data_IF_369139481518
#
_entry.id   IF_369139481518
#
_cell.length_a   1.000
_cell.length_b   1.000
_cell.length_c   1.000
_cell.angle_alpha   90.00
_cell.angle_beta   90.00
_cell.angle_gamma   90.00
#
_symmetry.space_group_name_H-M   'P 1'
#
loop_
_entity.id
_entity.type
_entity.pdbx_description
1 polymer ?
#
# COMPACT_ATOMS: atom_id res chain seq x y z
N UNK A 1 -0.33 -2.32 -51.50
CA UNK A 1 0.78 -1.06 -51.74
C UNK A 1 1.50 -1.38 -50.40
N UNK A 2 2.65 -2.24 -50.85
CA UNK A 2 3.73 -2.82 -50.33
C UNK A 2 4.55 -1.61 -50.12
N UNK A 3 4.97 -0.91 -48.84
CA UNK A 3 5.82 -0.46 -47.86
C UNK A 3 7.21 -1.02 -47.82
N UNK A 4 8.31 -1.06 -48.91
CA UNK A 4 9.63 -1.17 -48.50
C UNK A 4 10.06 -0.33 -47.32
N UNK A 5 10.37 -1.61 -46.77
CA UNK A 5 11.03 -1.06 -45.63
C UNK A 5 12.67 -0.84 -46.62
N UNK A 6 13.48 0.43 -45.54
CA UNK A 6 14.55 0.85 -46.61
C UNK A 6 15.82 -0.09 -46.24
N UNK A 7 16.33 -0.45 -47.93
CA UNK A 7 17.33 -0.74 -48.00
C UNK A 7 19.04 -0.39 -47.06
N UNK A 8 18.72 0.33 -46.02
CA UNK A 8 19.84 1.18 -45.21
C UNK A 8 19.76 -0.09 -44.23
N UNK A 9 18.79 -1.47 -44.05
CA UNK A 9 18.95 -2.31 -42.75
C UNK A 9 20.36 -3.15 -42.78
N UNK A 10 20.41 -3.34 -44.29
CA UNK A 10 21.55 -4.53 -44.56
C UNK A 10 23.16 -3.81 -44.62
N UNK A 11 23.40 -2.94 -45.06
CA UNK A 11 24.33 -2.10 -44.59
C UNK A 11 24.95 -2.02 -43.63
N UNK A 12 23.71 -2.12 -42.17
CA UNK A 12 24.49 -1.49 -41.12
C UNK A 12 24.64 -3.28 -40.08
N UNK A 13 23.98 -4.48 -40.56
CA UNK A 13 24.12 -5.35 -40.06
C UNK A 13 25.30 -5.96 -39.73
N UNK A 14 26.86 -5.87 -40.43
CA UNK A 14 27.73 -6.44 -39.96
C UNK A 14 28.46 -5.38 -38.60
N UNK A 15 28.30 -3.77 -38.93
CA UNK A 15 28.34 -2.99 -37.78
C UNK A 15 28.07 -3.52 -36.71
N UNK A 16 26.48 -3.80 -36.58
CA UNK A 16 25.74 -4.34 -34.91
C UNK A 16 25.94 -4.91 -34.59
N UNK A 17 26.44 -6.61 -35.56
CA UNK A 17 26.95 -7.59 -35.21
C UNK A 17 28.40 -7.68 -34.36
N UNK A 18 29.17 -6.99 -34.96
CA UNK A 18 30.26 -6.23 -34.10
C UNK A 18 29.96 -6.08 -32.73
N UNK A 19 29.53 -5.05 -32.69
CA UNK A 19 29.04 -3.81 -31.75
C UNK A 19 28.54 -5.00 -30.57
N UNK A 20 27.78 -6.11 -30.82
CA UNK A 20 27.09 -6.52 -30.07
C UNK A 20 27.96 -7.94 -29.43
N UNK A 21 28.73 -8.30 -30.23
CA UNK A 21 30.03 -9.15 -29.55
C UNK A 21 30.57 -8.63 -28.80
N UNK A 22 31.26 -7.45 -28.99
CA UNK A 22 32.17 -6.51 -28.16
C UNK A 22 31.85 -6.43 -27.10
N UNK A 23 30.36 -5.42 -26.97
CA UNK A 23 29.63 -5.21 -25.88
C UNK A 23 29.56 -6.48 -24.96
N UNK A 24 28.79 -7.42 -25.29
CA UNK A 24 28.86 -9.06 -24.69
C UNK A 24 30.14 -9.06 -24.09
N UNK A 25 31.11 -9.09 -24.71
CA UNK A 25 32.28 -10.09 -24.27
C UNK A 25 32.84 -8.98 -23.13
N UNK A 26 32.69 -7.77 -23.27
CA UNK A 26 33.39 -6.72 -22.03
C UNK A 26 32.33 -6.73 -20.98
N UNK A 27 31.59 -6.59 -21.27
CA UNK A 27 30.22 -6.45 -20.08
C UNK A 27 29.16 -7.81 -19.71
N UNK A 28 29.26 -8.71 -19.98
CA UNK A 28 28.67 -9.45 -20.01
C UNK A 28 26.91 -9.59 -19.91
N UNK A 29 26.34 -10.48 -19.58
CA UNK A 29 24.75 -10.40 -19.26
C UNK A 29 24.08 -9.85 -18.23
N UNK A 30 24.65 -9.21 -17.31
CA UNK A 30 24.07 -9.71 -15.60
C UNK A 30 24.13 -8.13 -15.57
N UNK A 31 25.36 -7.07 -16.72
CA UNK A 31 25.44 -5.82 -16.42
C UNK A 31 24.26 -5.20 -17.11
N UNK A 32 23.33 -5.50 -17.75
CA UNK A 32 22.18 -4.67 -18.07
C UNK A 32 20.82 -4.63 -16.97
N UNK A 33 21.09 -5.57 -16.16
CA UNK A 33 19.98 -5.34 -15.03
C UNK A 33 19.46 -5.05 -13.80
N UNK A 34 21.05 -4.30 -13.46
CA UNK A 34 21.49 -3.60 -12.55
C UNK A 34 20.89 -1.84 -12.61
N UNK A 35 20.24 -1.55 -11.54
CA UNK A 35 19.63 0.15 -11.48
C UNK A 35 21.38 0.47 -12.09
N UNK A 36 20.64 1.72 -12.80
CA UNK A 36 21.93 2.85 -13.45
C UNK A 36 22.75 3.45 -12.55
N UNK A 37 23.94 2.90 -11.66
CA UNK A 37 24.85 3.29 -11.10
C UNK A 37 26.24 3.84 -12.13
N UNK A 38 26.76 5.02 -11.46
CA UNK A 38 27.41 5.80 -12.77
C UNK A 38 28.67 4.87 -12.94
N UNK A 39 28.95 3.44 -11.99
CA UNK A 39 30.34 2.87 -12.49
C UNK A 39 29.59 2.08 -13.60
N UNK A 40 28.20 1.63 -13.70
CA UNK A 40 28.02 0.64 -15.14
C UNK A 40 28.10 1.62 -16.16
N UNK A 41 27.75 3.16 -16.15
CA UNK A 41 28.05 3.84 -17.13
C UNK A 41 29.54 3.92 -17.41
N UNK A 42 30.63 3.93 -16.73
CA UNK A 42 31.69 3.91 -16.81
C UNK A 42 32.31 2.80 -17.68
N UNK A 43 31.72 1.42 -17.17
CA UNK A 43 31.92 0.60 -17.60
C UNK A 43 31.92 0.59 -19.33
N UNK A 44 29.91 0.89 -19.71
CA UNK A 44 29.85 1.01 -20.78
C UNK A 44 30.45 2.27 -21.72
N UNK A 45 31.19 3.00 -21.05
CA UNK A 45 31.80 4.21 -21.98
C UNK A 45 33.26 3.58 -22.22
N UNK A 46 33.98 2.91 -21.45
CA UNK A 46 34.88 2.04 -21.50
C UNK A 46 34.72 1.00 -22.58
N UNK A 47 33.48 -0.12 -22.71
CA UNK A 47 33.30 -0.83 -23.89
C UNK A 47 32.69 -0.01 -24.52
N UNK A 48 32.53 1.08 -25.41
CA UNK A 48 31.97 1.44 -26.37
C UNK A 48 33.82 2.32 -27.05
N UNK A 49 34.11 2.52 -26.10
CA UNK A 49 35.37 3.10 -26.62
C UNK A 49 36.04 2.57 -26.85
N UNK A 50 36.83 0.87 -26.53
CA UNK A 50 37.01 -0.11 -27.63
C UNK A 50 36.29 -0.79 -28.44
N UNK A 51 34.81 -0.73 -28.70
CA UNK A 51 34.03 -1.05 -30.12
C UNK A 51 34.77 0.46 -31.26
N UNK A 52 34.24 1.48 -31.24
CA UNK A 52 35.39 2.60 -31.80
C UNK A 52 36.89 2.35 -31.95
N UNK A 53 37.65 2.26 -30.92
CA UNK A 53 38.95 2.34 -30.72
C UNK A 53 39.70 1.50 -31.87
N UNK A 54 38.99 -0.14 -31.76
CA UNK A 54 39.34 -1.28 -32.65
C UNK A 54 39.68 -0.93 -34.03
N UNK A 55 38.42 -0.39 -34.72
CA UNK A 55 38.48 -0.78 -35.98
C UNK A 55 39.36 0.28 -37.02
N UNK A 56 38.83 1.80 -35.71
CA UNK A 56 39.55 3.01 -35.94
C UNK A 56 41.25 3.26 -35.81
N UNK A 57 41.92 2.42 -34.65
CA UNK A 57 43.26 2.22 -34.91
C UNK A 57 44.05 1.52 -35.78
N UNK A 58 43.37 0.44 -36.67
CA UNK A 58 43.77 0.24 -37.83
C UNK A 58 43.92 1.25 -38.60
N UNK A 59 43.63 2.00 -39.12
CA UNK A 59 43.60 2.91 -39.93
C UNK A 59 45.21 3.85 -39.67
N UNK A 60 45.25 4.27 -38.18
CA UNK A 60 46.60 4.97 -37.89
C UNK A 60 47.69 3.82 -37.89
N UNK A 61 47.46 2.80 -37.45
CA UNK A 61 48.51 1.45 -37.56
C UNK A 61 49.40 1.28 -38.71
N UNK A 62 48.63 0.88 -39.79
CA UNK A 62 49.03 0.21 -41.37
C UNK A 62 49.47 1.52 -41.60
N UNK A 63 49.49 2.72 -41.87
CA UNK A 63 50.31 3.45 -42.29
C UNK A 63 51.29 3.67 -41.24
N UNK A 64 51.74 3.89 -39.97
CA UNK A 64 52.27 3.61 -39.17
C UNK A 64 54.14 2.85 -39.12
N UNK A 65 52.83 1.39 -39.62
CA UNK A 65 53.74 0.10 -39.97
C UNK A 65 54.70 0.37 -40.83
N UNK A 66 54.37 0.49 -42.03
CA UNK A 66 54.83 0.94 -43.30
C UNK A 66 56.03 1.66 -43.21
N UNK A 67 55.63 2.99 -42.63
CA UNK A 67 56.61 3.98 -42.54
C UNK A 67 57.43 3.45 -41.44
N UNK A 68 57.09 2.89 -40.40
CA UNK A 68 58.35 1.93 -39.49
C UNK A 68 59.53 0.82 -40.20
N UNK A 69 58.92 0.48 -41.15
CA UNK A 69 59.13 -0.84 -41.96
C UNK A 69 60.79 0.34 -42.92
N UNK A 70 60.33 1.33 -43.80
CA UNK A 70 60.77 1.94 -44.74
C UNK A 70 61.90 2.91 -43.71
N UNK A 71 61.64 2.89 -42.37
CA UNK A 71 62.98 4.15 -42.04
C UNK A 71 63.37 3.11 -41.47
N UNK A 72 63.35 2.06 -41.63
CA UNK A 72 64.57 1.03 -40.51
C UNK A 72 64.13 1.00 -38.81
N UNK A 73 63.01 1.12 -38.68
CA UNK A 73 63.03 1.21 -37.13
C UNK A 73 62.53 -0.03 -36.53
N UNK A 74 63.13 -1.43 -36.67
CA UNK A 74 62.32 -2.60 -36.34
C UNK A 74 61.70 -2.54 -35.25
N UNK A 75 62.30 -1.78 -33.85
CA UNK A 75 61.84 -1.76 -32.07
C UNK A 75 60.53 -1.11 -32.24
N UNK A 76 60.15 0.01 -33.09
CA UNK A 76 59.03 0.55 -33.14
C UNK A 76 57.82 0.07 -34.18
N UNK A 77 58.28 -0.78 -34.84
CA UNK A 77 56.79 -2.08 -35.84
C UNK A 77 57.01 -2.76 -34.75
N UNK A 78 57.74 -3.33 -33.77
CA UNK A 78 57.64 -4.36 -33.06
C UNK A 78 56.98 -4.32 -32.14
N UNK A 79 57.15 -3.12 -31.13
CA UNK A 79 56.77 -2.19 -30.49
C UNK A 79 55.21 -1.90 -30.58
N UNK A 80 54.41 -1.07 -31.73
CA UNK A 80 53.31 -1.09 -32.43
C UNK A 80 52.24 -2.52 -32.51
N UNK A 81 52.96 -3.33 -33.41
CA UNK A 81 52.30 -4.67 -33.63
C UNK A 81 51.61 -5.19 -32.03
N UNK A 82 53.01 -5.56 -31.46
CA UNK A 82 52.39 -6.15 -29.96
C UNK A 82 51.96 -5.67 -28.87
N UNK A 83 51.82 -4.09 -29.09
CA UNK A 83 51.09 -3.32 -28.22
C UNK A 83 49.44 -3.51 -28.96
N UNK A 84 49.38 -3.40 -29.94
CA UNK A 84 47.63 -3.70 -30.38
C UNK A 84 47.27 -4.92 -30.07
N UNK A 85 47.84 -6.04 -30.84
CA UNK A 85 47.62 -7.41 -30.39
C UNK A 85 47.79 -7.94 -28.77
N UNK A 86 48.19 -6.98 -27.88
CA UNK A 86 47.79 -7.17 -26.12
C UNK A 86 46.53 -6.47 -26.19
N UNK A 87 46.64 -5.13 -26.62
CA UNK A 87 45.45 -4.54 -26.24
C UNK A 87 44.16 -5.24 -26.88
N UNK A 88 44.03 -5.91 -27.90
CA UNK A 88 43.16 -6.57 -28.06
C UNK A 88 42.60 -7.98 -27.30
N UNK A 89 43.51 -8.21 -27.02
CA UNK A 89 43.29 -9.92 -26.39
C UNK A 89 42.96 -9.42 -25.08
N UNK A 90 43.70 -8.58 -24.24
CA UNK A 90 42.80 -7.99 -22.91
C UNK A 90 41.91 -7.59 -23.09
N UNK A 91 41.35 -6.57 -23.53
CA UNK A 91 40.22 -5.59 -24.13
C UNK A 91 38.91 -6.83 -24.25
N UNK A 92 39.39 -7.89 -24.77
CA UNK A 92 38.09 -9.30 -25.34
C UNK A 92 38.36 -10.15 -23.95
N UNK A 93 39.04 -10.08 -23.37
CA UNK A 93 39.21 -11.00 -22.46
C UNK A 93 38.11 -11.04 -20.99
N UNK A 94 37.27 -12.92 -20.88
CA UNK A 94 36.41 -12.98 -19.81
C UNK A 94 37.36 -13.07 -19.04
N UNK A 95 38.52 -14.13 -18.75
CA UNK A 95 39.02 -14.02 -17.68
C UNK A 95 39.84 -13.37 -16.50
N UNK A 96 39.55 -12.05 -17.02
CA UNK A 96 40.33 -10.85 -16.14
C UNK A 96 39.04 -9.94 -15.65
N UNK A 97 38.84 -9.62 -14.75
CA UNK A 97 37.51 -8.54 -14.06
C UNK A 97 38.24 -7.89 -14.79
N UNK A 98 37.04 -6.87 -15.26
CA UNK A 98 36.81 -5.77 -15.88
C UNK A 98 37.81 -4.60 -15.58
N UNK A 99 37.62 -4.37 -14.29
CA UNK A 99 38.64 -2.90 -13.47
C UNK A 99 39.96 -3.70 -13.95
N UNK A 100 40.42 -4.73 -13.94
CA UNK A 100 41.71 -5.15 -13.92
C UNK A 100 42.27 -4.10 -15.44
N UNK A 101 41.55 -5.32 -16.56
CA UNK A 101 41.61 -4.74 -17.92
C UNK A 101 41.57 -3.39 -17.99
N UNK A 102 40.54 -2.22 -17.83
CA UNK A 102 40.75 -1.35 -17.80
C UNK A 102 42.32 -0.88 -17.82
N UNK A 103 42.97 -1.20 -16.32
CA UNK A 103 44.15 -0.48 -15.64
C UNK A 103 44.91 -1.11 -16.30
N UNK A 104 45.28 -2.59 -17.25
CA UNK A 104 46.47 -2.83 -17.97
C UNK A 104 46.29 -2.19 -19.10
N UNK A 105 45.25 -1.60 -19.79
CA UNK A 105 45.20 -0.96 -21.06
C UNK A 105 45.80 -0.26 -21.15
N UNK A 106 45.52 0.93 -19.91
CA UNK A 106 45.91 2.47 -19.63
C UNK A 106 47.45 2.08 -19.45
N UNK A 107 47.93 1.47 -19.06
CA UNK A 107 49.37 1.09 -18.76
C UNK A 107 49.87 0.73 -19.97
N UNK A 108 49.74 -0.05 -21.06
CA UNK A 108 50.04 -0.73 -22.65
C UNK A 108 50.08 0.78 -23.07
N UNK A 109 48.93 1.66 -22.89
CA UNK A 109 48.88 2.43 -23.51
C UNK A 109 50.22 4.10 -23.27
N UNK A 110 50.32 3.99 -22.02
CA UNK A 110 50.94 5.00 -21.49
C UNK A 110 52.83 4.66 -22.18
N UNK A 111 52.60 3.20 -21.74
CA UNK A 111 54.35 2.61 -22.08
C UNK A 111 54.41 3.19 -23.47
N UNK A 112 53.60 2.84 -24.44
CA UNK A 112 53.20 3.31 -25.96
C UNK A 112 54.00 4.50 -26.08
N UNK A 113 53.40 5.66 -25.28
CA UNK A 113 52.75 7.22 -25.40
C UNK A 113 54.99 7.36 -25.13
N UNK A 114 55.11 6.58 -24.21
CA UNK A 114 56.62 6.92 -23.65
C UNK A 114 57.98 6.39 -24.53
N UNK A 115 58.17 5.39 -25.51
CA UNK A 115 58.41 4.90 -26.38
C UNK A 115 58.12 5.52 -27.73
N UNK A 116 57.27 5.94 -27.72
CA UNK A 116 56.84 7.54 -29.06
C UNK A 116 57.56 8.41 -28.55
N UNK A 117 57.58 9.12 -27.04
CA UNK A 117 58.55 10.44 -27.03
C UNK A 117 60.00 10.37 -27.51
N UNK A 118 60.52 9.11 -26.36
CA UNK A 118 61.81 8.61 -26.68
C UNK A 118 62.57 8.63 -27.91
N UNK A 119 61.69 8.56 -28.66
CA UNK A 119 62.02 7.70 -30.17
C UNK A 119 61.85 9.11 -31.66
N UNK A 120 60.37 9.52 -31.54
CA UNK A 120 60.22 10.61 -32.12
C UNK A 120 60.12 11.67 -31.57
N UNK A 121 60.80 11.85 -30.40
CA UNK A 121 60.98 13.87 -29.90
C UNK A 121 59.44 14.48 -30.03
N UNK A 122 59.92 15.66 -30.25
CA UNK A 122 58.01 16.43 -30.22
C UNK A 122 57.36 16.02 -31.54
N UNK A 123 58.06 16.20 -32.53
CA UNK A 123 57.38 14.99 -34.05
C UNK A 123 56.70 13.87 -33.59
N UNK A 124 57.04 13.41 -32.51
CA UNK A 124 56.02 12.41 -31.75
C UNK A 124 54.72 12.44 -31.69
N UNK A 125 53.83 11.89 -31.97
CA UNK A 125 52.75 12.38 -31.26
C UNK A 125 52.37 11.40 -29.94
N UNK A 126 53.09 11.23 -29.22
CA UNK A 126 53.45 10.85 -27.46
C UNK A 126 52.78 11.26 -26.47
N UNK A 127 53.33 13.17 -26.54
CA UNK A 127 52.80 13.59 -26.07
C UNK A 127 51.25 14.15 -26.08
N UNK A 128 50.56 14.21 -27.22
CA UNK A 128 49.39 13.43 -27.22
C UNK A 128 48.42 12.50 -26.77
N UNK A 129 48.98 11.61 -27.09
CA UNK A 129 48.92 10.25 -26.46
C UNK A 129 48.51 10.47 -25.08
N UNK A 130 49.89 10.63 -24.37
CA UNK A 130 49.29 11.10 -22.73
C UNK A 130 48.45 11.58 -22.27
N UNK A 131 48.44 12.95 -23.13
CA UNK A 131 47.19 14.05 -23.21
C UNK A 131 45.48 13.09 -23.05
N UNK A 132 45.74 12.37 -24.22
CA UNK A 132 44.50 11.76 -24.70
C UNK A 132 43.73 10.93 -23.30
N UNK A 133 45.19 10.15 -23.10
CA UNK A 133 45.14 8.96 -21.93
C UNK A 133 44.75 9.28 -20.92
N UNK A 134 45.01 10.90 -20.25
CA UNK A 134 44.56 11.39 -18.85
C UNK A 134 43.26 11.50 -19.19
N UNK A 135 42.82 12.21 -20.32
CA UNK A 135 41.45 12.16 -21.01
C UNK A 135 40.55 10.86 -20.56
N UNK A 136 40.72 10.04 -21.47
CA UNK A 136 40.23 8.35 -21.42
C UNK A 136 39.75 8.13 -20.13
N UNK A 137 40.95 8.12 -18.91
CA UNK A 137 41.02 7.55 -17.67
C UNK A 137 40.19 8.87 -16.77
N UNK A 138 39.83 9.58 -16.69
CA UNK A 138 39.14 10.75 -16.20
C UNK A 138 37.39 10.42 -16.97
N UNK A 139 36.74 9.82 -17.77
CA UNK A 139 35.90 9.32 -18.27
C UNK A 139 35.60 8.23 -17.63
N UNK A 140 36.10 6.93 -17.54
CA UNK A 140 36.49 5.40 -17.48
C UNK A 140 36.53 5.04 -15.58
N UNK A 141 37.07 5.89 -14.81
CA UNK A 141 37.76 5.98 -13.46
C UNK A 141 37.14 6.75 -12.54
N UNK A 142 37.55 6.36 -11.65
CA UNK A 142 36.95 7.77 -10.12
C UNK A 142 38.23 8.96 -10.40
N UNK A 143 37.77 10.40 -10.45
CA UNK A 143 38.52 11.50 -10.61
C UNK A 143 39.84 11.51 -9.47
N UNK A 144 39.79 10.42 -8.63
CA UNK A 144 40.97 10.27 -7.91
C UNK A 144 42.11 9.74 -8.59
N UNK A 145 41.86 8.49 -9.49
CA UNK A 145 42.44 7.77 -10.09
C UNK A 145 43.03 8.86 -11.03
N UNK A 146 42.22 9.85 -12.00
CA UNK A 146 42.78 10.22 -12.89
C UNK A 146 43.35 11.58 -12.48
N UNK A 147 43.57 12.44 -11.32
CA UNK A 147 44.76 12.94 -11.14
C UNK A 147 45.82 12.49 -10.32
N UNK A 148 45.52 11.37 -9.91
CA UNK A 148 46.74 10.45 -9.85
C UNK A 148 47.40 10.25 -11.66
N UNK A 149 47.22 9.82 -12.50
CA UNK A 149 47.61 9.76 -13.47
C UNK A 149 47.90 11.08 -14.33
N UNK A 150 47.92 12.16 -13.93
CA UNK A 150 48.21 13.14 -14.62
C UNK A 150 49.40 13.62 -13.32
N UNK A 151 49.32 13.42 -12.45
CA UNK A 151 50.58 13.51 -11.69
C UNK A 151 51.84 12.51 -12.11
N UNK A 152 51.43 11.34 -12.62
CA UNK A 152 52.16 10.60 -13.35
C UNK A 152 53.03 10.84 -14.56
N UNK A 153 52.09 11.80 -15.50
CA UNK A 153 52.35 12.04 -16.70
C UNK A 153 53.08 13.68 -16.27
N UNK A 154 52.88 14.26 -15.36
CA UNK A 154 54.47 15.06 -14.63
C UNK A 154 55.64 14.53 -14.28
N UNK A 155 55.57 13.38 -13.68
CA UNK A 155 56.52 13.11 -13.20
C UNK A 155 57.41 12.62 -15.12
N UNK A 156 56.54 12.12 -15.75
CA UNK A 156 57.05 11.33 -17.24
C UNK A 156 57.94 12.56 -17.60
N UNK A 157 57.21 13.88 -17.79
CA UNK A 157 57.52 15.01 -18.01
C UNK A 157 58.71 15.64 -17.79
N UNK A 158 59.20 15.15 -16.50
CA UNK A 158 60.19 15.77 -15.52
C UNK A 158 61.26 14.66 -16.31
N UNK A 159 61.13 13.56 -15.96
CA UNK A 159 62.09 12.79 -16.44
C UNK A 159 62.75 12.94 -17.79
N UNK A 160 62.00 13.04 -18.64
CA UNK A 160 62.71 13.28 -19.70
C UNK A 160 63.05 15.04 -19.68
N UNK A 161 62.76 15.56 -19.28
CA UNK A 161 63.62 16.80 -19.12
C UNK A 161 65.28 16.61 -18.56
N UNK A 162 64.82 15.66 -17.61
CA UNK A 162 66.45 15.48 -16.98
C UNK A 162 67.05 14.45 -17.70
N UNK A 163 66.35 13.75 -18.95
CA UNK A 163 67.15 13.22 -19.78
C UNK A 163 68.14 14.04 -20.54
N UNK A 164 67.05 15.13 -21.37
CA UNK A 164 67.60 16.13 -22.18
C UNK A 164 68.95 16.69 -21.62
N UNK A 165 68.90 17.38 -19.95
CA UNK A 165 69.58 18.47 -19.46
C UNK A 165 70.97 17.76 -19.60
N UNK A 166 70.85 16.56 -18.55
CA UNK A 166 71.87 15.68 -18.60
C UNK A 166 72.76 14.58 -19.89
N UNK A 167 72.17 14.91 -21.19
CA UNK A 167 72.34 13.89 -22.04
C UNK A 167 72.80 12.63 -21.86
N UNK A 168 71.99 11.67 -20.96
CA UNK A 168 72.21 10.67 -20.76
C UNK A 168 72.00 9.46 -21.55
N UNK A 169 71.83 9.48 -22.84
CA UNK A 169 71.37 8.47 -23.89
C UNK A 169 71.74 9.31 -25.13
N UNK A 170 72.23 8.81 -26.33
CA UNK A 170 72.57 9.33 -27.83
C UNK A 170 70.48 9.01 -28.13
N UNK A 171 69.66 10.07 -28.06
CA UNK A 171 68.26 10.12 -28.82
C UNK A 171 67.96 11.38 -29.35
N UNK A 172 67.42 11.01 -30.77
CA UNK A 172 66.76 12.14 -31.59
C UNK A 172 66.59 13.18 -30.53
N UNK A 173 65.58 12.95 -29.29
CA UNK A 173 65.23 13.95 -29.03
C UNK A 173 65.93 15.03 -28.39
N UNK A 174 67.25 14.60 -27.85
CA UNK A 174 68.53 15.77 -27.33
C UNK A 174 68.98 16.22 -28.05
N UNK A 175 69.36 15.99 -29.52
CA UNK A 175 69.52 16.75 -30.52
C UNK A 175 68.70 17.98 -31.24
N UNK A 176 67.26 17.47 -30.89
CA UNK A 176 66.11 18.36 -32.03
C UNK A 176 65.87 20.16 -31.00
N UNK A 177 65.85 19.20 -29.23
CA UNK A 177 65.50 20.10 -28.37
C UNK A 177 66.42 20.57 -27.22
N UNK A 178 66.40 21.79 -27.37
CA UNK A 178 67.31 22.59 -26.17
C UNK A 178 66.23 22.82 -25.08
N UNK A 179 66.51 22.74 -23.79
CA UNK A 179 65.56 22.03 -22.58
C UNK A 179 64.78 23.21 -22.13
N UNK A 180 64.82 24.56 -22.32
CA UNK A 180 64.03 25.66 -22.63
C UNK A 180 62.91 25.42 -23.57
N UNK A 181 62.76 24.95 -25.01
CA UNK A 181 61.76 24.62 -25.88
C UNK A 181 61.16 23.10 -25.43
N UNK A 182 61.61 22.24 -24.57
CA UNK A 182 61.01 21.39 -24.25
C UNK A 182 60.41 21.56 -22.80
N UNK A 183 60.72 22.77 -21.91
CA UNK A 183 59.97 22.91 -20.63
C UNK A 183 58.30 23.62 -21.31
N UNK A 184 58.73 24.79 -21.93
CA UNK A 184 57.81 25.18 -22.87
C UNK A 184 56.55 24.79 -23.29
N UNK A 185 57.24 23.42 -24.06
CA UNK A 185 56.15 22.32 -24.56
C UNK A 185 55.69 20.98 -23.77
N UNK A 186 56.08 21.14 -22.79
CA UNK A 186 55.46 19.93 -21.04
C UNK A 186 54.28 20.84 -20.67
N UNK A 187 55.07 22.36 -20.53
CA UNK A 187 53.94 22.83 -19.67
C UNK A 187 52.94 22.90 -20.17
N UNK A 188 52.69 23.24 -21.57
CA UNK A 188 51.48 23.56 -22.48
C UNK A 188 50.40 22.36 -22.13
N UNK A 189 51.37 20.84 -22.11
CA UNK A 189 50.41 19.94 -22.42
C UNK A 189 49.83 19.05 -21.01
N UNK A 190 50.72 19.78 -20.04
CA UNK A 190 50.58 19.43 -19.32
C UNK A 190 49.07 20.44 -18.30
N UNK A 191 49.40 21.57 -18.80
CA UNK A 191 48.23 22.68 -18.53
C UNK A 191 47.18 22.19 -19.37
N UNK A 192 46.79 22.08 -20.39
CA UNK A 192 46.08 21.39 -20.73
C UNK A 192 45.40 20.01 -20.16
N UNK A 193 45.68 19.27 -20.22
CA UNK A 193 45.63 18.13 -19.28
C UNK A 193 44.73 17.90 -18.33
N UNK A 194 45.48 19.17 -17.24
CA UNK A 194 45.05 19.67 -15.69
C UNK A 194 43.53 20.13 -16.10
N UNK A 195 43.34 21.00 -17.16
CA UNK A 195 42.01 22.29 -17.27
C UNK A 195 41.01 20.75 -17.84
N UNK A 196 41.38 19.69 -19.13
CA UNK A 196 40.63 19.06 -19.48
C UNK A 196 40.19 17.87 -18.34
N UNK A 197 41.06 16.89 -17.61
CA UNK A 197 40.94 16.26 -16.40
C UNK A 197 39.93 17.13 -15.52
N UNK A 198 40.00 18.22 -15.10
CA UNK A 198 39.39 18.52 -14.20
C UNK A 198 37.91 18.93 -14.56
N UNK A 199 37.53 19.37 -15.42
CA UNK A 199 36.64 19.92 -15.98
C UNK A 199 35.28 18.38 -16.31
N UNK A 200 36.22 17.70 -17.05
CA UNK A 200 35.44 16.30 -16.91
C UNK A 200 34.90 15.49 -15.84
N UNK A 201 36.34 15.78 -14.50
CA UNK A 201 36.05 15.00 -13.43
C UNK A 201 35.00 16.02 -12.45
N UNK A 202 34.59 17.16 -12.96
CA UNK A 202 33.24 17.80 -12.25
C UNK A 202 32.59 17.70 -12.83
N UNK A 203 32.22 17.88 -14.11
CA UNK A 203 31.26 17.40 -14.98
C UNK A 203 30.31 16.00 -14.45
N UNK A 204 31.09 14.74 -14.33
CA UNK A 204 30.96 13.51 -14.01
C UNK A 204 30.57 13.41 -12.83
N UNK A 205 30.95 14.04 -11.93
CA UNK A 205 30.71 14.40 -10.63
C UNK A 205 29.30 14.75 -10.19
N UNK A 206 29.34 16.11 -11.11
CA UNK A 206 27.80 17.17 -11.44
C UNK A 206 26.62 15.92 -11.40
N UNK A 207 26.77 15.26 -12.78
CA UNK A 207 26.20 14.37 -13.38
C UNK A 207 25.53 12.91 -12.16
N UNK A 208 26.55 12.48 -11.44
CA UNK A 208 26.85 11.49 -10.30
C UNK A 208 25.35 12.01 -9.38
N UNK A 209 25.93 13.31 -8.74
CA UNK A 209 24.77 14.02 -7.68
C UNK A 209 23.35 13.83 -8.19
N UNK A 210 23.30 14.29 -9.35
CA UNK A 210 21.96 14.34 -9.96
C UNK A 210 21.09 13.34 -10.26
N UNK A 211 21.89 12.19 -10.53
CA UNK A 211 21.53 10.74 -10.85
C UNK A 211 20.87 10.39 -9.62
N UNK A 212 21.77 10.47 -8.84
CA UNK A 212 21.55 10.06 -7.38
C UNK A 212 20.56 10.81 -6.48
N UNK A 213 20.27 11.99 -6.79
CA UNK A 213 19.38 13.06 -6.57
C UNK A 213 17.98 12.32 -6.80
N UNK A 214 17.66 11.95 -8.04
CA UNK A 214 16.68 11.86 -8.74
C UNK A 214 16.16 10.18 -8.68
N UNK A 215 17.08 9.56 -8.15
CA UNK A 215 16.66 8.08 -7.95
C UNK A 215 16.05 8.31 -6.29
N UNK A 216 16.99 8.74 -4.88
CA UNK A 216 16.30 8.82 -4.41
C UNK A 216 15.02 9.84 -3.68
N UNK A 217 14.87 10.65 -4.69
CA UNK A 217 13.05 11.30 -4.73
C UNK A 217 12.02 10.54 -5.18
N UNK A 218 12.92 9.87 -6.66
CA UNK A 218 11.90 8.58 -7.13
C UNK A 218 11.23 7.19 -5.64
N UNK A 219 12.08 7.15 -4.86
CA UNK A 219 12.33 5.77 -4.21
C UNK A 219 11.18 6.75 -3.11
N UNK A 220 11.57 7.68 -2.37
CA UNK A 220 10.38 8.55 -1.63
C UNK A 220 9.28 8.49 -2.22
N UNK A 221 8.84 8.58 -3.33
CA UNK A 221 7.52 8.94 -4.32
C UNK A 221 6.72 7.69 -4.02
N UNK A 222 7.59 6.87 -4.61
CA UNK A 222 7.18 5.26 -4.42
C UNK A 222 6.58 5.08 -3.14
N UNK A 223 7.12 5.04 -1.98
CA UNK A 223 6.91 4.70 -0.90
C UNK A 223 5.69 5.76 -0.76
N UNK A 224 5.42 7.07 -0.80
CA UNK A 224 4.57 7.54 -0.26
C UNK A 224 2.91 7.20 -1.02
N UNK A 225 3.44 7.02 -1.69
CA UNK A 225 2.22 6.34 -3.18
C UNK A 225 1.65 5.33 -2.50
N UNK A 226 2.59 4.36 -2.36
CA UNK A 226 1.88 3.14 -1.59
C UNK A 226 1.32 3.34 -0.43
N UNK A 227 1.68 4.08 0.43
CA UNK A 227 1.26 4.07 1.62
C UNK A 227 0.01 5.28 1.80
N UNK A 228 -0.53 5.78 0.02
CA UNK A 228 -1.55 6.63 0.04
C UNK A 228 -2.46 5.88 -0.53
N UNK A 229 -2.42 4.82 -1.24
CA UNK A 229 -3.11 4.00 -1.89
C UNK A 229 -3.83 2.73 -1.01
N UNK A 230 -3.05 2.10 -0.03
CA UNK A 230 -3.39 1.41 1.55
C UNK A 230 -3.70 2.12 2.26
N UNK A 231 -4.24 3.61 2.40
CA UNK A 231 -4.75 4.32 3.38
C UNK A 231 -6.14 4.81 2.33
N UNK A 232 -6.27 4.68 1.14
CA UNK A 232 -7.21 4.64 0.12
C UNK A 232 -8.34 3.58 0.35
N UNK A 233 -7.40 2.48 0.13
CA UNK A 233 -8.30 0.94 0.58
C UNK A 233 -8.83 0.67 1.72
N UNK A 234 -7.80 0.87 2.39
CA UNK A 234 -8.97 0.89 3.93
C UNK A 234 -10.10 1.84 4.56
N UNK A 235 -9.88 2.74 4.29
CA UNK A 235 -11.05 3.94 3.93
C UNK A 235 -12.52 3.42 3.39
N UNK A 236 -12.35 2.89 2.06
CA UNK A 236 -13.31 2.47 1.42
C UNK A 236 -13.51 0.63 2.07
N UNK A 237 -12.82 0.12 2.58
CA UNK A 237 -13.03 -1.08 3.40
C UNK A 237 -14.01 -0.90 4.48
N UNK A 238 -13.39 0.12 5.18
CA UNK A 238 -14.30 0.50 6.16
C UNK A 238 -15.57 1.16 6.13
N UNK A 239 -15.43 2.11 5.02
CA UNK A 239 -17.30 2.30 4.26
C UNK A 239 -17.81 1.56 3.91
N UNK A 240 -17.66 0.76 3.59
CA UNK A 240 -18.13 -0.27 3.11
C UNK A 240 -18.75 -1.16 4.05
N UNK A 241 -17.67 -1.29 5.21
CA UNK A 241 -18.12 -2.58 6.15
C UNK A 241 -19.22 -1.52 6.94
N UNK A 242 -19.36 -0.15 7.04
CA UNK A 242 -20.44 0.61 7.79
C UNK A 242 -21.60 0.78 6.96
N UNK A 243 -21.66 0.85 5.98
CA UNK A 243 -23.22 0.92 5.23
C UNK A 243 -23.42 -0.59 5.23
N UNK A 244 -22.50 -1.70 4.68
CA UNK A 244 -23.54 -3.00 5.23
C UNK A 244 -23.45 -3.28 6.16
N UNK A 245 -23.44 -2.91 7.83
CA UNK A 245 -23.37 -3.28 9.11
C UNK A 245 -25.10 -1.95 9.31
N UNK A 246 -24.79 -1.33 8.79
CA UNK A 246 -25.80 -0.18 8.96
C UNK A 246 -27.17 -0.76 8.14
N UNK A 247 -27.03 -0.68 6.60
CA UNK A 247 -27.91 -1.00 6.07
C UNK A 247 -28.68 -2.17 5.76
N UNK A 248 -27.72 -3.44 5.75
CA UNK A 248 -28.51 -4.78 5.92
C UNK A 248 -28.66 -5.05 7.46
N UNK A 249 -28.69 -4.00 8.35
CA UNK A 249 -29.35 -4.55 9.86
C UNK A 249 -30.71 -4.89 9.27
N UNK A 250 -31.35 -6.53 10.22
CA UNK A 250 -32.31 -6.61 9.85
C UNK A 250 -33.45 -6.13 10.56
N UNK A 251 -33.01 -5.10 11.61
CA UNK A 251 -33.52 -4.52 12.50
C UNK A 251 -34.27 -2.81 12.11
N UNK A 252 -34.99 -2.19 12.24
CA UNK A 252 -34.98 -0.46 12.10
C UNK A 252 -34.00 0.30 12.24
N UNK A 253 -33.16 0.97 12.17
CA UNK A 253 -32.62 1.76 12.30
C UNK A 253 -32.72 3.03 11.96
N UNK A 254 -31.98 4.10 12.45
CA UNK A 254 -31.77 5.44 11.66
C UNK A 254 -31.18 6.48 12.55
N UNK A 255 -30.65 7.75 11.84
CA UNK A 255 -30.32 8.59 12.32
C UNK A 255 -30.81 9.91 12.15
N UNK A 256 -31.32 10.95 13.20
CA UNK A 256 -31.86 11.58 13.05
C UNK A 256 -31.21 12.99 13.58
N UNK A 257 -31.32 14.34 13.28
CA UNK A 257 -31.03 15.54 13.29
C UNK A 257 -31.49 15.77 15.00
N UNK A 258 -30.47 16.33 15.60
CA UNK A 258 -31.00 17.08 17.18
C UNK A 258 -31.88 18.01 17.15
N UNK A 259 -31.86 19.35 15.87
CA UNK A 259 -32.49 20.23 16.07
C UNK A 259 -33.61 20.42 14.90
N UNK A 260 -33.32 19.64 13.95
CA UNK A 260 -35.19 19.80 13.41
C UNK A 260 -35.62 18.11 13.62
N UNK A 261 -35.26 17.20 14.16
CA UNK A 261 -35.97 15.84 14.30
C UNK A 261 -36.22 15.81 12.97
N UNK A 262 -35.31 15.84 11.92
CA UNK A 262 -35.70 15.02 10.67
C UNK A 262 -34.96 13.90 10.55
N UNK A 263 -35.44 13.05 9.84
CA UNK A 263 -34.41 11.82 9.14
C UNK A 263 -32.90 12.13 8.67
N UNK A 264 -31.87 11.86 9.30
CA UNK A 264 -30.76 12.16 8.12
C UNK A 264 -30.72 10.54 7.45
N UNK A 265 -30.84 9.49 7.64
CA UNK A 265 -30.28 8.21 7.49
C UNK A 265 -31.42 6.91 7.81
N UNK A 266 -31.40 6.34 7.03
CA UNK A 266 -32.66 5.03 7.61
C UNK A 266 -32.16 3.87 6.75
N UNK A 267 -31.94 2.62 7.11
CA UNK A 267 -31.93 1.59 6.89
C UNK A 267 -32.78 0.81 5.94
N UNK A 268 -32.74 0.11 5.68
CA UNK A 268 -33.57 -0.58 4.44
C UNK A 268 -34.43 -1.74 5.33
N UNK A 269 -34.32 -1.94 6.85
CA UNK A 269 -35.42 -2.80 7.91
C UNK A 269 -36.57 -1.62 7.92
N UNK A 270 -36.00 -0.51 8.54
CA UNK A 270 -37.15 0.59 8.58
C UNK A 270 -37.90 0.37 7.20
N UNK A 271 -36.95 1.05 6.20
CA UNK A 271 -38.23 1.44 4.48
C UNK A 271 -39.00 0.30 4.61
N UNK A 272 -38.73 -1.29 5.18
CA UNK A 272 -39.47 -2.25 4.79
C UNK A 272 -40.62 -2.23 5.78
N UNK A 273 -40.30 -1.90 7.21
CA UNK A 273 -41.10 -2.07 8.42
C UNK A 273 -42.31 -0.73 8.45
N UNK A 274 -41.99 0.30 7.97
CA UNK A 274 -42.72 1.42 8.08
C UNK A 274 -43.72 1.88 6.65
N UNK A 275 -42.92 1.25 5.72
CA UNK A 275 -43.63 1.09 4.49
C UNK A 275 -43.53 2.43 3.50
N UNK A 276 -42.61 3.34 3.77
CA UNK A 276 -42.47 4.61 3.14
C UNK A 276 -41.28 4.22 2.07
N UNK A 277 -40.64 5.01 0.99
CA UNK A 277 -40.16 5.14 0.53
C UNK A 277 -38.57 5.66 1.25
N UNK A 278 -37.39 5.55 0.88
CA UNK A 278 -36.33 6.41 1.20
C UNK A 278 -36.44 7.92 1.15
N UNK A 279 -36.84 8.65 -0.23
CA UNK A 279 -36.72 9.92 -0.14
C UNK A 279 -37.77 10.74 0.81
N UNK A 280 -39.11 9.99 0.70
CA UNK A 280 -40.04 9.95 1.84
C UNK A 280 -39.57 10.24 3.17
N UNK A 281 -39.08 9.02 3.35
CA UNK A 281 -38.34 8.57 5.00
C UNK A 281 -37.87 10.03 5.45
N UNK A 282 -37.03 10.36 4.83
CA UNK A 282 -35.74 12.02 4.78
C UNK A 282 -36.34 13.23 4.80
N UNK A 283 -38.05 13.26 4.42
CA UNK A 283 -38.47 14.49 4.00
C UNK A 283 -39.20 14.41 5.61
N UNK A 284 -39.87 13.58 6.08
CA UNK A 284 -39.89 13.74 7.50
C UNK A 284 -39.26 13.54 8.72
N UNK A 285 -39.86 13.71 9.94
CA UNK A 285 -39.41 13.51 11.14
C UNK A 285 -40.05 12.79 12.10
N UNK A 286 -39.27 12.68 13.28
CA UNK A 286 -39.65 11.69 14.17
C UNK A 286 -41.10 11.58 14.99
N UNK A 287 -42.00 12.99 15.08
CA UNK A 287 -43.28 12.69 15.45
C UNK A 287 -44.06 12.53 14.39
N UNK A 288 -43.79 12.40 13.42
CA UNK A 288 -44.62 11.82 11.95
C UNK A 288 -44.48 10.46 12.12
N UNK A 289 -44.06 9.77 12.72
CA UNK A 289 -44.00 8.00 13.25
C UNK A 289 -44.76 7.88 14.30
N UNK A 290 -44.75 8.81 14.97
CA UNK A 290 -45.70 8.61 15.77
C UNK A 290 -47.34 8.80 16.20
N UNK A 291 -47.66 8.29 17.33
CA UNK A 291 -49.05 8.55 17.76
C UNK A 291 -49.02 9.93 18.51
N UNK A 292 -50.23 10.71 18.20
CA UNK A 292 -50.34 12.00 19.09
C UNK A 292 -50.08 12.07 20.37
N UNK A 293 -50.23 10.57 21.38
CA UNK A 293 -50.35 10.83 22.82
C UNK A 293 -48.54 10.41 23.48
N UNK A 294 -47.48 10.11 22.12
CA UNK A 294 -46.56 9.65 22.31
C UNK A 294 -45.50 10.80 22.03
N UNK A 295 -45.89 11.73 21.88
CA UNK A 295 -45.10 13.44 21.28
C UNK A 295 -44.69 13.62 22.93
N UNK A 296 -45.24 13.79 23.83
CA UNK A 296 -44.74 14.21 25.20
C UNK A 296 -43.55 13.54 25.93
N UNK A 297 -43.68 12.17 25.94
CA UNK A 297 -42.78 11.00 25.82
C UNK A 297 -41.29 11.37 25.44
N UNK A 298 -41.58 11.61 24.27
CA UNK A 298 -40.59 11.86 22.85
C UNK A 298 -39.68 12.72 23.72
N UNK A 299 -40.13 13.89 24.14
CA UNK A 299 -39.51 15.28 24.29
C UNK A 299 -38.55 14.91 25.78
N UNK A 300 -39.55 13.88 26.68
CA UNK A 300 -38.78 13.24 27.57
C UNK A 300 -37.38 12.46 27.72
N UNK A 301 -37.27 11.82 27.08
CA UNK A 301 -36.30 10.88 26.34
C UNK A 301 -34.87 11.28 25.78
N UNK A 302 -36.00 12.35 24.67
CA UNK A 302 -34.78 13.31 24.24
C UNK A 302 -33.43 13.80 25.83
N UNK A 303 -33.99 15.02 25.73
CA UNK A 303 -33.76 15.01 27.53
C UNK A 303 -33.16 14.28 28.17
N UNK A 304 -33.33 13.28 28.78
CA UNK A 304 -32.72 12.11 29.17
C UNK A 304 -31.21 11.43 28.24
N UNK A 305 -31.75 11.44 27.40
CA UNK A 305 -30.03 10.81 26.49
C UNK A 305 -29.15 12.02 26.36
N UNK A 306 -30.13 13.32 26.09
CA UNK A 306 -28.82 14.24 26.49
C UNK A 306 -28.15 14.36 28.47
N UNK A 307 -28.97 14.38 29.02
CA UNK A 307 -28.19 14.21 30.35
C UNK A 307 -27.65 13.08 30.27
N UNK A 308 -28.03 11.92 30.44
CA UNK A 308 -26.98 10.27 30.30
C UNK A 308 -26.17 10.12 29.07
N UNK A 309 -25.77 10.99 28.27
CA UNK A 309 -24.75 10.70 27.64
C UNK A 309 -25.02 8.79 26.65
N UNK A 310 -26.11 7.75 27.64
CA UNK A 310 -25.70 6.71 27.02
C UNK A 310 -27.54 6.11 26.33
N UNK A 311 -27.40 5.24 25.71
CA UNK A 311 -28.43 4.92 24.88
C UNK A 311 -29.88 4.54 25.79
N UNK A 312 -30.72 5.09 25.84
CA UNK A 312 -32.22 5.55 26.44
C UNK A 312 -32.85 4.38 25.77
N UNK A 313 -33.74 3.49 26.49
CA UNK A 313 -34.69 3.24 26.15
C UNK A 313 -35.93 3.25 26.09
N UNK A 314 -37.34 3.51 25.32
CA UNK A 314 -38.56 3.99 25.71
C UNK A 314 -39.25 2.82 24.63
N UNK A 315 -40.72 3.14 25.47
CA UNK A 315 -41.56 1.84 24.35
C UNK A 315 -42.62 3.00 23.77
N UNK A 316 -42.91 3.32 22.60
CA UNK A 316 -43.87 3.94 22.27
C UNK A 316 -44.83 3.67 21.33
N UNK A 317 -45.93 4.22 20.91
CA UNK A 317 -46.86 3.87 19.88
C UNK A 317 -46.27 3.98 18.24
N UNK A 318 -46.13 3.65 17.65
CA UNK A 318 -45.29 3.72 16.35
C UNK A 318 -46.86 4.18 15.28
N UNK A 319 -46.47 4.42 14.14
CA UNK A 319 -47.13 4.26 12.97
C UNK A 319 -46.82 4.57 11.60
N UNK A 320 -47.15 2.88 10.74
CA UNK A 320 -46.58 2.99 9.39
C UNK A 320 -47.29 3.82 8.24
N UNK A 321 -46.90 3.57 7.07
CA UNK A 321 -47.37 4.52 5.86
C UNK A 321 -49.39 3.64 5.69
N UNK A 322 -49.20 2.57 6.07
CA UNK A 322 -50.70 1.59 6.29
C UNK A 322 -51.66 2.20 7.20
N UNK A 323 -51.22 3.40 8.32
CA UNK A 323 -52.20 3.86 9.35
C UNK A 323 -52.29 2.40 10.50
N UNK A 324 -51.40 1.48 10.36
CA UNK A 324 -51.48 0.57 11.55
C UNK A 324 -50.90 1.04 12.77
N UNK A 325 -51.06 1.23 14.05
CA UNK A 325 -50.71 1.16 14.84
C UNK A 325 -49.64 0.47 15.45
N UNK A 326 -48.49 0.57 15.76
CA UNK A 326 -47.35 -1.06 16.82
C UNK A 326 -46.70 -0.12 17.98
N UNK A 327 -46.21 -0.97 18.98
CA UNK A 327 -45.54 -0.74 19.75
C UNK A 327 -43.99 -1.08 19.32
N UNK A 328 -43.39 -0.12 19.42
CA UNK A 328 -41.78 0.06 19.09
C UNK A 328 -41.32 0.08 20.65
N UNK A 329 -40.29 -0.78 20.89
CA UNK A 329 -39.19 -0.25 21.80
C UNK A 329 -38.28 0.13 20.96
N UNK A 330 -37.51 1.42 21.34
CA UNK A 330 -36.79 2.34 20.97
C UNK A 330 -35.51 2.40 21.95
N UNK A 331 -34.10 2.33 21.10
CA UNK A 331 -33.10 2.72 22.42
C UNK A 331 -32.43 3.67 21.36
N UNK A 332 -32.22 5.13 22.12
CA UNK A 332 -31.59 5.65 21.54
C UNK A 332 -30.61 6.81 21.88
N UNK A 333 -29.32 6.75 21.44
CA UNK A 333 -28.26 7.34 22.05
C UNK A 333 -27.90 8.66 21.12
N UNK A 334 -26.69 9.06 21.29
CA UNK A 334 -26.31 10.10 20.72
C UNK A 334 -24.49 9.97 20.20
N UNK A 335 -24.75 10.06 18.61
CA UNK A 335 -23.94 9.90 17.89
C UNK A 335 -23.10 11.32 17.26
N UNK A 336 -22.20 11.63 16.90
CA UNK A 336 -21.37 12.15 15.68
C UNK A 336 -22.02 11.82 14.62
N UNK A 337 -22.15 12.55 13.64
CA UNK A 337 -22.81 12.43 12.20
C UNK A 337 -22.45 13.45 11.33
N UNK A 338 -21.89 13.19 10.13
CA UNK A 338 -21.47 14.40 9.52
C UNK A 338 -21.30 15.84 9.99
N UNK A 339 -19.89 15.78 11.08
CA UNK A 339 -19.32 16.79 11.92
C UNK A 339 -20.61 17.88 12.46
N UNK A 340 -22.51 17.58 12.64
CA UNK A 340 -23.39 17.58 13.78
C UNK A 340 -23.57 16.45 14.52
N UNK A 341 -24.02 16.98 15.86
CA UNK A 341 -24.57 15.68 16.69
C UNK A 341 -25.68 15.50 16.49
N UNK A 342 -26.12 14.25 15.97
CA UNK A 342 -27.20 13.55 15.83
C UNK A 342 -28.02 12.30 16.71
N UNK A 343 -29.12 11.91 16.64
CA UNK A 343 -29.60 10.28 17.51
C UNK A 343 -29.70 9.46 16.46
N UNK A 344 -29.05 8.25 16.95
CA UNK A 344 -28.87 6.78 16.58
C UNK A 344 -30.27 6.57 17.25
N UNK A 345 -31.27 5.92 16.81
CA UNK A 345 -32.44 4.61 17.09
C UNK A 345 -32.45 3.40 16.41
N UNK A 346 -32.69 2.59 17.51
CA UNK A 346 -32.76 1.50 17.04
C UNK A 346 -33.99 0.79 17.69
N UNK A 347 -34.91 0.14 16.42
CA UNK A 347 -36.67 -0.31 16.86
C UNK A 347 -36.77 -1.49 16.76
N UNK A 348 -37.42 -1.83 17.79
CA UNK A 348 -37.98 -3.55 17.72
C UNK A 348 -39.15 -3.19 17.97
N UNK A 349 -40.30 -3.84 17.19
CA UNK A 349 -41.78 -4.10 17.41
C UNK A 349 -42.11 -5.53 18.20
N UNK A 350 -43.08 -4.79 19.41
CA UNK A 350 -42.97 -5.58 20.72
C UNK A 350 -44.56 -5.96 20.88
N UNK A 351 -44.84 -5.41 20.05
CA UNK A 351 -46.60 -5.56 19.65
C UNK A 351 -46.79 -7.07 19.97
N UNK A 352 -46.21 -8.33 19.26
CA UNK A 352 -46.90 -9.29 19.66
C UNK A 352 -46.52 -9.76 20.86
N UNK A 353 -45.38 -9.31 21.67
CA UNK A 353 -44.90 -9.43 22.91
C UNK A 353 -45.97 -9.22 23.82
N UNK A 354 -46.56 -7.85 24.01
CA UNK A 354 -47.42 -7.01 24.39
C UNK A 354 -48.65 -7.84 24.44
N UNK A 355 -49.21 -8.38 23.23
CA UNK A 355 -50.77 -8.83 23.32
C UNK A 355 -50.41 -10.04 23.98
N UNK A 356 -49.64 -11.16 23.71
CA UNK A 356 -49.31 -12.73 24.46
C UNK A 356 -49.18 -11.82 25.71
N UNK A 357 -48.32 -11.47 26.73
CA UNK A 357 -48.27 -11.05 27.67
C UNK A 357 -49.68 -10.74 28.03
N UNK A 358 -50.32 -9.84 27.78
CA UNK A 358 -51.77 -9.23 28.44
C UNK A 358 -52.60 -10.46 28.26
N UNK A 359 -52.67 -11.17 27.42
CA UNK A 359 -53.47 -12.57 26.97
C UNK A 359 -53.44 -13.51 28.25
N UNK A 360 -51.85 -14.11 28.60
CA UNK A 360 -51.56 -14.93 29.47
C UNK A 360 -51.94 -13.78 31.05
N UNK A 361 -51.51 -12.72 30.93
CA UNK A 361 -52.07 -11.83 32.50
C UNK A 361 -53.93 -12.57 32.82
N UNK A 362 -54.62 -11.78 31.44
CA UNK A 362 -55.78 -11.75 31.80
C UNK A 362 -56.17 -13.27 32.24
N UNK A 363 -55.48 -14.51 31.45
CA UNK A 363 -55.72 -15.81 31.83
C UNK A 363 -55.71 -16.18 33.46
N UNK A 364 -54.55 -15.59 33.99
CA UNK A 364 -54.08 -15.79 34.91
C UNK A 364 -54.94 -15.47 36.18
N UNK A 365 -55.68 -14.10 35.82
CA UNK A 365 -56.87 -13.09 36.92
C UNK A 365 -57.89 -14.44 36.85
N UNK A 366 -58.43 -14.81 35.47
CA UNK A 366 -59.21 -15.76 35.61
C UNK A 366 -59.43 -16.71 36.23
N UNK A 367 -57.86 -17.65 36.11
CA UNK A 367 -57.18 -19.00 37.01
C UNK A 367 -57.52 -18.73 38.25
N UNK A 368 -56.81 -17.09 39.14
CA UNK A 368 -57.21 -16.75 40.42
C UNK A 368 -58.31 -16.70 40.85
N UNK A 369 -59.29 -16.21 39.99
CA UNK A 369 -60.80 -16.16 40.52
C UNK A 369 -61.86 -17.36 40.56
N UNK A 370 -61.15 -18.26 39.97
CA UNK A 370 -61.67 -19.56 40.02
C UNK A 370 -60.79 -20.13 41.18
N UNK A 371 -59.81 -20.04 41.70
CA UNK A 371 -59.22 -20.73 42.71
C UNK A 371 -59.21 -19.79 44.03
N UNK A 372 -59.86 -18.72 43.98
CA UNK A 372 -60.65 -18.02 45.20
C UNK A 372 -61.84 -18.99 45.53
N UNK A 373 -62.24 -18.95 44.29
CA UNK A 373 -63.94 -19.65 44.66
C UNK A 373 -64.08 -20.92 44.96
N UNK A 374 -63.06 -21.62 44.50
CA UNK A 374 -62.84 -22.51 45.08
C UNK A 374 -62.76 -23.24 46.51
N UNK A 375 -61.68 -22.52 47.12
CA UNK A 375 -61.15 -22.58 48.43
C UNK A 375 -62.32 -21.86 49.86
N UNK A 376 -62.77 -20.91 49.07
CA UNK A 376 -63.84 -20.33 49.96
C UNK A 376 -65.08 -20.50 49.80
N UNK A 377 -65.62 -20.74 49.07
CA UNK A 377 -67.21 -21.33 48.91
C UNK A 377 -67.36 -22.87 49.02
N UNK A 378 -66.18 -23.39 48.55
CA UNK A 378 -66.62 -25.10 48.83
C UNK A 378 -66.60 -25.17 50.34
N UNK A 379 -65.44 -24.34 51.08
CA UNK A 379 -65.13 -25.06 52.49
C UNK A 379 -66.10 -25.00 52.92
N UNK A 380 -67.17 -23.93 53.24
CA UNK A 380 -67.85 -23.70 54.16
C UNK A 380 -69.02 -24.58 54.03
N UNK A 381 -70.03 -25.81 53.16
CA UNK A 381 -70.43 -26.86 53.27
C UNK A 381 -69.92 -27.89 53.29
N UNK A 382 -68.31 -28.13 53.37
CA UNK A 382 -67.61 -29.25 53.47
C UNK A 382 -67.29 -29.07 54.91
N UNK A 383 -67.49 -28.23 55.20
CA UNK A 383 -66.95 -28.06 56.86
C UNK A 383 -68.34 -28.28 57.63
N UNK A 384 -69.83 -27.94 56.98
CA UNK A 384 -70.70 -28.32 57.58
C UNK A 384 -71.35 -30.04 57.33
N UNK A 385 -70.68 -30.46 56.43
CA UNK A 385 -70.54 -31.57 56.09
C UNK A 385 -69.87 -32.55 57.68
N UNK A 386 -68.84 -31.99 57.39
CA UNK A 386 -67.76 -32.92 58.43
C UNK A 386 -68.62 -32.43 59.84
N UNK A 387 -69.16 -31.92 60.01
CA UNK A 387 -69.38 -31.32 61.57
C UNK A 387 -70.83 -32.16 62.07
N UNK A 388 -71.92 -32.60 60.93
CA UNK A 388 -73.24 -33.01 60.74
C UNK A 388 -72.80 -34.55 61.00
N UNK A 389 -71.75 -35.20 59.95
CA UNK A 389 -71.22 -36.84 60.34
C UNK A 389 -70.46 -36.83 61.29
N UNK A 390 -70.13 -36.22 62.13
CA UNK A 390 -69.34 -36.08 63.44
C UNK A 390 -70.37 -36.76 64.55
N UNK A 391 -71.39 -35.27 64.37
CA UNK A 391 -72.45 -35.53 65.59
C UNK A 391 -73.04 -37.00 64.91
N UNK A 392 -73.47 -37.21 63.79
CA UNK A 392 -74.15 -38.24 63.21
C UNK A 392 -73.37 -39.89 63.89
N UNK A 393 -72.06 -39.94 63.76
CA UNK A 393 -70.65 -41.14 64.45
C UNK A 393 -71.34 -40.62 65.80
N UNK A 394 -71.13 -39.62 66.82
CA UNK A 394 -70.73 -39.84 68.39
C UNK A 394 -72.35 -40.12 68.74
N UNK A 395 -73.53 -39.86 68.27
CA UNK A 395 -74.91 -40.10 68.70
C UNK A 395 -75.71 -40.84 67.52
N UNK A 396 -76.14 -42.35 68.68
CA UNK A 396 -76.91 -43.62 67.62
C UNK A 396 -77.88 -43.52 67.16
N UNK A 397 -78.64 -42.21 67.86
CA UNK A 397 -80.34 -41.84 67.50
C UNK A 397 -80.56 -41.11 66.53
N UNK A 398 -80.78 -41.83 65.25
CA UNK A 398 -80.85 -41.08 63.85
C UNK A 398 -82.16 -39.81 63.66
N UNK A 399 -80.96 -38.57 63.96
CA UNK A 399 -82.22 -37.46 63.81
C UNK A 399 -82.29 -36.97 62.73
N UNK A 400 -83.83 -37.01 62.59
CA UNK A 400 -84.12 -36.62 60.74
C UNK A 400 -84.17 -35.41 60.54
N UNK A 401 -83.57 -35.07 61.64
CA UNK A 401 -82.93 -33.24 61.09
C UNK A 401 -82.04 -33.13 60.85
N UNK A 402 -80.90 -33.86 61.30
CA UNK A 402 -79.09 -33.75 61.03
C UNK A 402 -79.35 -34.43 59.78
N UNK A 403 -80.11 -35.14 59.50
CA UNK A 403 -79.70 -35.72 57.90
C UNK A 403 -80.45 -34.83 56.31
N UNK A 404 -81.47 -33.85 56.61
CA UNK A 404 -81.81 -33.06 55.98
C UNK A 404 -80.92 -32.06 56.03
N UNK A 405 -79.82 -31.54 57.21
CA UNK A 405 -78.80 -30.41 56.92
C UNK A 405 -77.97 -30.84 56.00
N UNK A 406 -77.63 -32.25 56.48
CA UNK A 406 -76.81 -32.99 55.45
C UNK A 406 -77.16 -33.17 54.22
N UNK A 407 -78.15 -33.65 54.12
CA UNK A 407 -78.51 -33.16 52.22
C UNK A 407 -78.58 -31.83 51.91
N UNK A 408 -78.69 -31.04 52.24
CA UNK A 408 -79.05 -29.15 52.02
C UNK A 408 -77.66 -29.29 51.77
N UNK A 409 -76.65 -29.52 52.64
CA UNK A 409 -75.17 -28.76 52.36
C UNK A 409 -74.02 -29.94 51.02
N UNK A 410 -74.94 -31.16 50.86
CA UNK A 410 -74.82 -32.19 49.99
C UNK A 410 -75.02 -31.38 48.70
N UNK A 411 -76.25 -30.99 48.50
CA UNK A 411 -76.76 -30.11 47.48
C UNK A 411 -76.12 -28.73 46.97
N UNK A 412 -75.95 -27.71 48.46
CA UNK A 412 -75.22 -27.03 48.04
C UNK A 412 -73.60 -26.72 47.58
N UNK A 413 -72.78 -27.81 47.83
CA UNK A 413 -71.60 -28.41 47.87
C UNK A 413 -71.95 -28.53 45.91
N UNK A 414 -72.89 -29.31 45.58
CA UNK A 414 -72.97 -30.14 44.31
C UNK A 414 -73.34 -28.94 43.29
N UNK A 415 -74.34 -28.04 43.49
CA UNK A 415 -74.45 -26.79 43.10
C UNK A 415 -73.30 -25.83 42.92
N UNK A 416 -72.42 -25.50 43.82
CA UNK A 416 -70.83 -25.13 43.78
C UNK A 416 -69.81 -25.49 42.90
N UNK A 417 -69.79 -27.03 43.14
CA UNK A 417 -68.97 -27.53 42.34
C UNK A 417 -69.46 -27.75 40.42
N UNK A 418 -70.80 -27.01 40.53
CA UNK A 418 -71.32 -27.63 38.94
C UNK A 418 -70.77 -26.38 38.28
N UNK A 419 -71.02 -24.98 38.98
CA UNK A 419 -70.63 -23.58 38.88
C UNK A 419 -69.13 -23.52 38.57
N UNK A 420 -68.17 -24.12 39.37
CA UNK A 420 -66.91 -24.55 38.74
C UNK A 420 -66.53 -24.85 38.22
N UNK A 421 -67.12 -26.06 37.28
CA UNK A 421 -67.04 -26.76 36.59
C UNK A 421 -67.39 -26.34 35.18
N UNK A 422 -68.35 -25.36 35.16
CA UNK A 422 -69.05 -24.75 34.46
C UNK A 422 -68.05 -23.66 33.48
N UNK A 423 -67.32 -22.48 34.61
CA UNK A 423 -66.40 -21.60 34.30
C UNK A 423 -65.35 -22.11 34.39
N UNK A 424 -65.14 -23.25 34.70
CA UNK A 424 -63.90 -23.55 33.84
C UNK A 424 -63.50 -24.52 32.69
N UNK A 425 -64.58 -24.78 32.21
CA UNK A 425 -64.91 -25.55 31.20
C UNK A 425 -65.01 -24.11 29.92
N UNK A 426 -64.91 -23.05 30.02
CA UNK A 426 -65.30 -21.67 29.05
C UNK A 426 -63.53 -21.76 28.79
N UNK A 427 -62.58 -22.31 29.34
CA UNK A 427 -61.16 -21.81 29.65
C UNK A 427 -60.85 -22.54 27.94
N UNK A 428 -60.87 -22.54 27.16
CA UNK A 428 -60.31 -23.40 25.92
C UNK A 428 -59.18 -22.59 25.87
N UNK A 429 -58.51 -23.93 25.32
CA UNK A 429 -56.69 -23.50 25.40
C UNK A 429 -56.85 -22.50 24.14
N UNK A 430 -56.22 -21.71 23.96
CA UNK A 430 -55.85 -20.65 22.86
C UNK A 430 -55.44 -21.58 21.29
N UNK A 431 -55.97 -21.60 20.39
CA UNK A 431 -55.57 -22.54 19.11
C UNK A 431 -54.53 -21.92 18.82
N UNK A 432 -53.19 -23.41 18.39
CA UNK A 432 -51.88 -22.64 18.17
C UNK A 432 -52.11 -22.36 16.60
#
# INVERSE_FOLDING_TARGET
MSQQAPQTSKLLQPWKLYRQYVMHRILGKEHEIKVQHLDLWKDKLFANSVVYAMPVSLFALIPSFIIAYYSEHDLLCVCNAGAFTALVIIALSKRIKLAIRKLIIVVILTLIAIILIAYLGSFGIGSVYLMVIGVFIAFIFSPRVAYMAFALNVLIYITFGLIIFFKWFNSPLIGQYPINYWIAYSLNFLFLNYIVITQISHILAGLEQTIYKEYRLMEILRRDLKEKEQNNNLLKQSEAHYKTLFFSNPTPMWIFDRDTMRFLQVNDAALEKYGYTKDEFLSMTIPDIRESGSIEDLSRTIAEVERSQTFVENIAKHRGKDGHPFYAEVRCGIIPFNGKTAFLAIARNITRQIEYTGAIEQQNEKLRKIAFMQSHVIRAPLSRILGLTDLMLQDKQGDQELLNFLDISVKELDVVIQSIVNDTGEILPPRV
#
